data_IF_041522768727
#
_entry.id   IF_041522768727
#
_cell.length_a   1.000
_cell.length_b   1.000
_cell.length_c   1.000
_cell.angle_alpha   90.00
_cell.angle_beta   90.00
_cell.angle_gamma   90.00
#
_symmetry.space_group_name_H-M   'P 1'
#
loop_
_entity.id
_entity.type
_entity.pdbx_description
1 polymer ?
#
# COMPACT_ATOMS: atom_id res chain seq x y z
N UNK A 1 -8.08 -1.12 23.14
CA UNK A 1 -7.21 -2.68 22.20
C UNK A 1 -7.65 -2.60 21.16
N UNK A 2 -9.04 -2.81 20.58
CA UNK A 2 -9.87 -2.73 19.22
C UNK A 2 -9.49 -1.91 18.61
N UNK A 3 -9.70 -0.36 18.96
CA UNK A 3 -9.05 1.34 18.00
C UNK A 3 -7.57 1.42 17.62
N UNK A 4 -6.88 1.12 18.72
CA UNK A 4 -5.47 0.83 18.22
C UNK A 4 -4.89 -0.62 17.52
N UNK A 5 -5.81 -1.34 17.35
CA UNK A 5 -5.23 -2.58 16.85
C UNK A 5 -5.55 -2.25 15.28
N UNK A 6 -7.18 -1.66 14.86
CA UNK A 6 -7.48 -1.31 13.78
C UNK A 6 -6.19 -0.26 13.19
N UNK A 7 -5.87 0.62 13.82
CA UNK A 7 -4.97 1.65 13.02
C UNK A 7 -3.42 0.99 13.37
N UNK A 8 -3.08 0.57 14.30
CA UNK A 8 -1.79 -0.68 14.48
C UNK A 8 -2.19 -2.26 14.85
N UNK A 9 -1.27 -3.15 13.87
CA UNK A 9 -1.08 -3.42 13.11
C UNK A 9 -2.09 -2.72 11.82
N UNK A 10 -3.14 -3.21 11.53
CA UNK A 10 -4.62 -3.74 10.31
C UNK A 10 -3.79 -2.50 9.34
N UNK A 11 -4.08 -0.65 9.79
CA UNK A 11 -4.44 0.50 8.67
C UNK A 11 -3.15 0.34 7.88
N UNK A 12 -1.85 0.67 9.33
CA UNK A 12 -0.48 1.49 9.08
C UNK A 12 0.26 0.53 8.64
N UNK A 13 0.73 -0.68 8.83
CA UNK A 13 1.62 -1.50 8.84
C UNK A 13 1.27 -2.67 8.17
N UNK A 14 0.02 -3.43 7.97
CA UNK A 14 -0.38 -4.40 7.38
C UNK A 14 -0.84 -4.36 5.80
N UNK A 15 -1.65 -2.73 5.60
CA UNK A 15 -2.13 -2.39 4.45
C UNK A 15 -0.95 -1.14 4.23
N UNK A 16 -1.36 -0.09 4.64
CA UNK A 16 -0.36 0.78 3.56
C UNK A 16 1.24 0.43 3.63
N UNK A 17 1.80 0.31 4.70
CA UNK A 17 3.41 -0.35 4.90
C UNK A 17 3.91 -1.13 3.81
N UNK A 18 2.40 -2.03 3.70
CA UNK A 18 3.26 -3.37 2.56
C UNK A 18 2.60 -3.21 1.04
N UNK A 19 1.92 -2.09 1.06
CA UNK A 19 1.48 -1.26 -0.40
C UNK A 19 2.36 -0.71 -1.02
N UNK A 20 3.38 0.11 -0.04
CA UNK A 20 4.09 1.09 -0.31
C UNK A 20 5.37 0.35 -0.60
N UNK A 21 5.56 -1.05 0.48
CA UNK A 21 6.69 -1.83 -0.11
C UNK A 21 7.04 -2.34 -1.39
N UNK A 22 5.51 -3.05 -1.87
CA UNK A 22 5.56 -3.33 -3.01
C UNK A 22 5.22 -2.18 -3.95
N UNK A 23 4.92 -0.92 -4.28
CA UNK A 23 5.36 -0.29 -4.66
C UNK A 23 7.34 0.34 -5.08
N UNK A 24 7.50 0.47 -3.82
CA UNK A 24 9.51 0.10 -3.81
C UNK A 24 9.36 -0.95 -4.60
N UNK A 25 9.44 -2.16 -4.58
CA UNK A 25 9.62 -3.26 -5.55
C UNK A 25 9.45 -3.13 -7.00
N UNK A 26 8.29 -2.54 -7.21
CA UNK A 26 8.06 -1.93 -8.47
C UNK A 26 8.98 -0.82 -9.03
N UNK A 27 9.57 0.07 -8.64
CA UNK A 27 10.57 0.60 -8.90
C UNK A 27 11.94 0.11 -9.07
N UNK A 28 12.35 -0.65 -8.22
CA UNK A 28 13.16 -1.70 -8.57
C UNK A 28 13.44 -2.50 -10.29
N UNK A 29 12.28 -2.87 -10.10
CA UNK A 29 11.63 -3.65 -11.18
C UNK A 29 11.31 -2.84 -12.78
N UNK A 30 10.86 -1.69 -12.64
CA UNK A 30 11.44 -1.08 -14.01
C UNK A 30 12.87 -0.40 -14.13
N UNK A 31 13.74 -0.19 -13.17
CA UNK A 31 15.30 0.31 -13.16
C UNK A 31 15.95 -0.85 -14.20
N UNK A 32 15.69 -2.35 -13.50
CA UNK A 32 16.16 -3.72 -13.80
C UNK A 32 15.65 -3.91 -15.39
N UNK A 33 14.25 -2.81 -15.78
CA UNK A 33 14.21 -3.17 -17.22
C UNK A 33 14.83 -2.22 -17.83
N UNK A 34 15.48 -1.12 -17.18
CA UNK A 34 16.69 -0.32 -18.23
C UNK A 34 15.97 1.19 -18.21
N UNK A 35 14.99 1.36 -17.21
CA UNK A 35 14.94 2.73 -16.88
C UNK A 35 15.95 3.23 -15.76
N UNK A 36 16.48 4.87 -16.14
CA UNK A 36 17.18 5.25 -15.48
C UNK A 36 16.75 5.24 -14.18
N UNK A 37 17.60 5.03 -13.18
CA UNK A 37 17.10 4.81 -11.62
C UNK A 37 16.31 6.42 -11.37
N UNK A 38 16.77 7.33 -11.53
CA UNK A 38 17.16 8.67 -11.13
C UNK A 38 15.55 9.13 -11.82
N UNK A 39 15.36 9.31 -13.01
CA UNK A 39 14.11 9.42 -13.87
C UNK A 39 12.94 8.28 -13.09
N UNK A 40 13.27 7.34 -13.39
CA UNK A 40 12.43 5.85 -12.54
C UNK A 40 11.76 6.92 -11.15
N UNK A 41 12.45 7.33 -10.43
CA UNK A 41 12.76 7.55 -8.87
C UNK A 41 11.91 8.69 -9.01
N UNK A 42 11.81 9.74 -9.75
CA UNK A 42 11.30 11.40 -9.65
C UNK A 42 9.76 11.13 -9.97
N UNK A 43 9.94 9.91 -11.35
CA UNK A 43 8.98 9.97 -12.18
C UNK A 43 7.45 9.29 -11.26
N UNK A 44 7.80 8.20 -10.35
CA UNK A 44 7.23 7.44 -9.54
C UNK A 44 6.77 9.08 -7.73
N UNK A 45 7.74 9.05 -7.44
CA UNK A 45 7.45 10.18 -6.05
C UNK A 45 6.69 11.29 -6.55
N UNK A 46 6.87 11.96 -8.13
CA UNK A 46 5.92 12.94 -8.38
C UNK A 46 4.29 12.66 -8.55
N UNK A 47 4.51 11.45 -9.28
CA UNK A 47 2.82 11.00 -8.96
C UNK A 47 2.07 9.87 -7.67
N UNK A 48 3.02 9.54 -6.70
CA UNK A 48 2.53 9.41 -5.48
C UNK A 48 1.68 10.56 -4.56
N UNK A 49 2.79 11.81 -5.06
CA UNK A 49 2.55 12.88 -4.08
C UNK A 49 1.15 13.20 -4.76
N UNK A 50 0.86 13.67 -6.06
CA UNK A 50 -0.43 13.65 -6.53
C UNK A 50 -1.45 12.42 -6.57
N UNK A 51 -1.25 11.62 -6.12
CA UNK A 51 -2.54 10.37 -6.43
C UNK A 51 -3.12 10.47 -4.76
N UNK A 52 -2.16 10.74 -4.20
CA UNK A 52 -2.77 10.83 -2.54
C UNK A 52 -3.59 12.36 -2.27
N UNK A 53 -2.78 13.40 -2.90
CA UNK A 53 -3.46 14.75 -3.01
C UNK A 53 -5.18 14.47 -3.42
N UNK A 54 -5.30 13.66 -4.59
CA UNK A 54 -6.86 13.37 -5.20
C UNK A 54 -7.44 12.22 -4.30
N UNK A 55 -6.95 10.99 -4.02
CA UNK A 55 -7.44 10.15 -3.38
C UNK A 55 -7.89 10.55 -1.96
N UNK A 56 -7.17 11.38 -1.35
CA UNK A 56 -7.14 11.99 0.22
C UNK A 56 -8.07 13.21 0.10
N UNK A 57 -8.40 13.58 -0.88
CA UNK A 57 -9.36 14.53 -0.98
C UNK A 57 -8.48 16.24 -0.53
N UNK A 58 -7.61 15.95 -0.98
CA UNK A 58 -7.04 17.57 0.06
C UNK A 58 -6.62 18.47 -1.47
N UNK A 59 -6.57 18.33 -2.77
CA UNK A 59 -6.95 18.38 -4.25
C UNK A 59 -8.43 19.03 -4.51
N UNK A 60 -9.11 19.53 -3.89
CA UNK A 60 -10.76 19.37 -4.12
C UNK A 60 -10.80 19.64 -5.91
N UNK A 61 -11.70 18.85 -6.18
CA UNK A 61 -12.45 18.68 -7.74
C UNK A 61 -11.26 18.33 -8.48
N UNK A 62 -10.04 17.83 -7.76
CA UNK A 62 -9.07 16.51 -8.83
C UNK A 62 -9.92 15.33 -8.58
N UNK A 63 -9.93 14.72 -10.39
CA UNK A 63 -10.06 13.47 -10.18
C UNK A 63 -9.14 12.50 -11.12
N UNK A 64 -9.12 11.32 -10.89
CA UNK A 64 -8.40 10.31 -11.92
C UNK A 64 -9.03 10.81 -13.43
N UNK A 65 -8.29 10.83 -14.49
CA UNK A 65 -8.58 10.32 -15.67
C UNK A 65 -8.93 8.99 -15.83
N UNK A 66 -10.28 8.65 -17.40
CA UNK A 66 -10.52 7.52 -17.09
C UNK A 66 -9.86 6.91 -17.54
N UNK A 67 -8.82 6.93 -18.48
CA UNK A 67 -7.35 6.04 -18.54
C UNK A 67 -6.85 5.51 -16.82
N UNK A 68 -6.71 6.35 -16.27
CA UNK A 68 -5.93 6.23 -14.79
C UNK A 68 -7.10 5.52 -13.94
N UNK A 69 -8.15 5.07 -13.80
CA UNK A 69 -9.29 4.51 -13.32
C UNK A 69 -9.28 3.38 -13.87
N UNK A 70 -9.19 3.06 -15.21
CA UNK A 70 -9.52 1.57 -15.89
C UNK A 70 -7.77 0.57 -14.88
N UNK A 71 -6.83 1.74 -15.46
CA UNK A 71 -5.51 0.89 -14.71
C UNK A 71 -5.19 0.84 -13.52
N UNK A 72 -5.94 1.44 -12.90
CA UNK A 72 -6.51 1.25 -11.30
C UNK A 72 -7.36 0.05 -11.20
N UNK A 73 -8.33 -0.25 -11.67
CA UNK A 73 -9.21 -1.22 -11.57
C UNK A 73 -8.62 -2.50 -11.93
N UNK A 74 -7.24 -2.66 -13.29
CA UNK A 74 -6.90 -3.84 -13.85
C UNK A 74 -5.54 -4.14 -12.55
N UNK A 75 -5.05 -3.23 -12.00
CA UNK A 75 -4.01 -3.70 -11.06
C UNK A 75 -4.88 -4.04 -9.85
N UNK A 76 -5.99 -3.42 -9.24
CA UNK A 76 -6.60 -4.18 -7.93
C UNK A 76 -6.88 -5.24 -8.30
N UNK A 77 -7.46 -5.82 -9.53
CA UNK A 77 -8.02 -7.13 -9.61
C UNK A 77 -6.32 -8.22 -10.02
N UNK A 78 -5.53 -7.48 -10.13
CA UNK A 78 -4.05 -8.40 -10.29
C UNK A 78 -3.10 -8.92 -9.32
N UNK A 79 -3.68 -7.77 -8.18
CA UNK A 79 -2.59 -7.32 -7.35
C UNK A 79 -3.22 -8.15 -5.92
N UNK A 80 -4.46 -7.34 -5.93
CA UNK A 80 -4.96 -7.67 -4.47
C UNK A 80 -6.24 -8.46 -4.34
N UNK A 81 -5.51 -9.48 -3.16
CA UNK A 81 -6.75 -10.46 -3.30
C UNK A 81 -7.91 -9.93 -2.54
N UNK A 82 -9.46 -10.68 -2.99
CA UNK A 82 -10.44 -10.37 -2.82
C UNK A 82 -10.86 -9.91 -1.63
N UNK A 83 -10.41 -10.37 -0.62
CA UNK A 83 -10.85 -10.46 0.93
C UNK A 83 -9.30 -10.14 1.46
N UNK A 84 -9.12 -8.69 0.89
CA UNK A 84 -7.99 -8.22 1.52
C UNK A 84 -8.40 -7.56 3.10
N UNK A 85 -10.01 -7.30 2.95
CA UNK A 85 -10.44 -6.38 4.24
C UNK A 85 -10.35 -7.41 5.43
N UNK A 86 -10.16 -8.64 5.40
CA UNK A 86 -9.82 -9.23 6.84
C UNK A 86 -8.88 -8.73 7.33
N UNK A 87 -8.04 -8.56 7.32
CA UNK A 87 -6.98 -7.82 8.03
C UNK A 87 -7.09 -6.60 9.16
N UNK A 88 -8.84 -6.59 9.28
CA UNK A 88 -9.25 -5.36 10.16
C UNK A 88 -10.19 -6.50 10.92
N UNK A 89 -10.62 -8.04 10.89
CA UNK A 89 -11.61 -8.78 11.68
C UNK A 89 -10.45 -8.93 13.15
N UNK A 90 -10.99 -8.68 14.45
CA UNK A 90 -11.11 -9.06 14.95
C UNK A 90 -9.95 -10.05 15.21
N UNK A 91 -10.02 -11.58 15.36
CA UNK A 91 -9.54 -12.24 15.35
C UNK A 91 -8.09 -12.05 14.41
N UNK A 92 -7.98 -11.49 12.99
CA UNK A 92 -6.40 -11.00 12.03
C UNK A 92 -6.03 -10.50 13.29
N UNK A 93 -6.73 -9.20 13.57
CA UNK A 93 -6.11 -8.28 14.68
C UNK A 93 -5.14 -9.21 15.82
N UNK A 94 -5.66 -9.58 16.55
CA UNK A 94 -5.38 -9.99 17.47
C UNK A 94 -4.50 -11.24 16.93
N UNK A 95 -4.40 -11.72 16.14
CA UNK A 95 -3.25 -12.35 15.98
C UNK A 95 -2.14 -12.03 15.13
N UNK A 96 -2.35 -11.59 14.64
CA UNK A 96 -1.11 -10.14 14.35
C UNK A 96 -0.13 -9.38 15.82
N UNK A 97 -1.28 -8.96 16.47
CA UNK A 97 -0.64 -8.87 17.83
C UNK A 97 0.20 -9.55 18.51
N UNK A 98 -0.31 -10.41 18.29
CA UNK A 98 0.31 -11.66 19.25
C UNK A 98 1.40 -12.08 18.91
N UNK A 99 1.65 -11.92 17.45
CA UNK A 99 2.53 -12.43 16.49
C UNK A 99 3.85 -11.46 16.67
N UNK A 100 3.81 -9.87 16.77
CA UNK A 100 4.40 -9.28 16.66
C UNK A 100 5.00 -8.56 18.23
N UNK A 101 4.20 -8.97 19.32
CA UNK A 101 4.32 -8.83 20.73
C UNK A 101 5.28 -9.87 21.37
N UNK A 102 5.45 -11.08 20.69
CA UNK A 102 6.04 -12.34 20.94
C UNK A 102 7.44 -12.14 20.82
N UNK A 103 8.35 -12.98 22.17
CA UNK A 103 9.61 -12.89 21.97
C UNK A 103 9.99 -13.55 20.65
N UNK A 104 10.73 -13.04 19.59
CA UNK A 104 11.27 -13.48 18.74
C UNK A 104 12.25 -15.12 19.03
N UNK A 105 12.16 -16.34 18.14
CA UNK A 105 12.86 -17.22 18.85
C UNK A 105 14.31 -17.51 18.97
N UNK A 106 14.89 -17.02 19.85
CA UNK A 106 16.24 -16.98 20.49
C UNK A 106 16.93 -18.56 19.54
N UNK A 107 17.56 -18.40 18.61
CA UNK A 107 18.52 -19.51 17.46
C UNK A 107 19.79 -19.18 17.99
#
# INVERSE_FOLDING_TARGET
>A
LEQMGLLKPALVTTLASACMFIIRQGLDEVIDKGVPAEAARDFLLGHLRMQMAVLFDELPGAVFSDATTKALQIGLEEIISEDWRDIFDSENIRDQIKIITSPAPIY
#
